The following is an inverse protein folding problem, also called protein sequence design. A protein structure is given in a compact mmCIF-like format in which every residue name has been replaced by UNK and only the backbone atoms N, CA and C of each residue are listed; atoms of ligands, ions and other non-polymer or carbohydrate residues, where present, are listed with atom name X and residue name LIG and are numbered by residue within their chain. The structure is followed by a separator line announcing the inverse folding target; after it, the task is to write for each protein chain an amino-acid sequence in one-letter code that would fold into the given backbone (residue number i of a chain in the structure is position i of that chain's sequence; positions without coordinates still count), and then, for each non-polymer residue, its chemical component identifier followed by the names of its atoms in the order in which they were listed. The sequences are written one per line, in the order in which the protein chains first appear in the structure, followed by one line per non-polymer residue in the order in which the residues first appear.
data_IF_829294011306
#
_entry.id   IF_829294011306
#
_cell.length_a   1.000
_cell.length_b   1.000
_cell.length_c   1.000
_cell.angle_alpha   90.00
_cell.angle_beta   90.00
_cell.angle_gamma   90.00
#
_symmetry.space_group_name_H-M   'P 1'
#
loop_
_entity.id
_entity.type
_entity.pdbx_description
1 polymer ?
#
# COMPACT_ATOMS: atom_id res chain seq x y z
N UNK A 1 -22.30 2.79 -7.66
CA UNK A 1 -21.78 2.02 -8.11
C UNK A 1 -21.14 2.38 -9.69
N UNK A 2 -22.09 2.51 -10.70
CA UNK A 2 -21.63 3.11 -12.46
C UNK A 2 -20.74 4.19 -12.19
N UNK A 3 -20.64 5.34 -11.31
CA UNK A 3 -20.00 6.32 -11.25
C UNK A 3 -18.41 6.22 -10.62
N UNK A 4 -18.35 4.68 -10.12
CA UNK A 4 -17.15 4.72 -9.16
C UNK A 4 -16.47 4.46 -10.36
N UNK A 5 -16.95 3.17 -10.83
CA UNK A 5 -16.50 2.10 -12.20
C UNK A 5 -16.32 3.25 -13.27
N UNK A 6 -16.79 4.38 -13.53
CA UNK A 6 -16.12 4.87 -14.69
C UNK A 6 -14.92 6.57 -14.20
N UNK A 7 -14.68 5.98 -13.15
CA UNK A 7 -13.47 6.43 -11.72
C UNK A 7 -12.22 5.15 -11.78
N UNK A 8 -12.12 4.30 -12.68
CA UNK A 8 -11.72 3.20 -12.32
C UNK A 8 -11.80 2.28 -10.74
N UNK A 9 -12.59 2.62 -10.20
CA UNK A 9 -12.75 2.21 -8.87
C UNK A 9 -14.10 0.99 -8.89
N UNK A 10 -14.12 -0.41 -9.18
CA UNK A 10 -14.66 -1.06 -8.78
C UNK A 10 -15.14 -2.25 -7.03
N UNK A 11 -16.17 -1.64 -7.11
CA UNK A 11 -16.86 -1.99 -5.51
C UNK A 11 -18.00 -2.91 -5.17
N UNK A 12 -17.12 -4.11 -4.54
CA UNK A 12 -18.18 -5.00 -4.23
C UNK A 12 -19.76 -5.26 -3.62
N UNK A 13 -20.25 -4.28 -3.73
CA UNK A 13 -21.61 -3.91 -3.14
C UNK A 13 -21.79 -2.63 -2.30
N UNK A 14 -23.19 -2.33 -2.14
CA UNK A 14 -23.47 -1.42 -1.33
C UNK A 14 -22.71 -1.72 0.03
N UNK A 15 -22.79 -2.44 0.54
CA UNK A 15 -22.20 -2.74 1.88
C UNK A 15 -20.49 -2.24 1.74
N UNK A 16 -19.94 -2.86 0.95
CA UNK A 16 -18.36 -1.96 1.30
C UNK A 16 -18.12 -0.47 0.54
N UNK A 17 -18.95 -0.23 -0.39
CA UNK A 17 -19.13 1.49 -0.33
C UNK A 17 -20.11 1.93 1.14
N UNK A 18 -20.28 1.75 1.79
CA UNK A 18 -21.02 2.06 2.99
C UNK A 18 -20.04 2.43 4.32
N UNK A 19 -19.30 1.06 4.23
CA UNK A 19 -18.12 0.71 5.14
C UNK A 19 -17.04 1.72 4.85
N UNK A 20 -16.45 1.79 3.43
CA UNK A 20 -15.71 2.73 3.06
C UNK A 20 -16.03 4.58 3.23
N UNK A 21 -17.09 4.98 3.09
CA UNK A 21 -17.58 6.00 3.84
C UNK A 21 -17.36 6.27 5.27
N UNK A 22 -17.25 5.39 6.32
CA UNK A 22 -17.35 4.93 7.43
C UNK A 22 -15.81 5.42 7.67
N UNK A 23 -15.08 5.27 7.40
CA UNK A 23 -13.55 4.60 7.54
C UNK A 23 -13.03 6.00 8.11
N UNK A 24 -12.47 5.91 9.18
CA UNK A 24 -11.21 7.22 9.67
C UNK A 24 -9.98 6.74 10.12
N UNK A 25 -9.67 5.79 9.84
CA UNK A 25 -8.06 5.23 9.54
C UNK A 25 -7.77 4.83 8.25
N UNK A 26 -6.81 4.87 7.64
CA UNK A 26 -6.52 4.14 6.48
C UNK A 26 -5.25 3.73 6.74
N UNK A 27 -4.88 2.09 6.84
CA UNK A 27 -3.32 1.68 6.87
C UNK A 27 -3.27 0.95 5.17
N UNK A 28 -1.90 1.46 5.12
CA UNK A 28 -1.65 1.55 3.83
C UNK A 28 -0.30 0.50 3.77
N UNK A 29 -0.09 -0.69 2.57
CA UNK A 29 1.41 -1.32 2.40
C UNK A 29 2.24 -0.32 1.62
N UNK A 30 3.68 -0.63 2.47
CA UNK A 30 4.45 0.59 1.72
C UNK A 30 4.77 0.42 -0.18
N UNK A 31 5.11 -1.28 -0.36
CA UNK A 31 5.54 -1.74 -1.55
C UNK A 31 4.28 -1.85 -2.72
N UNK A 32 4.17 -1.29 -4.19
CA UNK A 32 3.02 -1.48 -4.88
C UNK A 32 2.52 -0.30 -4.43
N UNK A 33 2.41 -0.11 -3.73
CA UNK A 33 0.98 1.19 -2.58
C UNK A 33 1.39 1.99 -2.64
N UNK A 34 1.90 2.72 -1.85
CA UNK A 34 2.32 4.26 -2.02
C UNK A 34 4.10 4.19 -3.02
N UNK A 35 4.29 3.15 -3.00
CA UNK A 35 5.42 2.93 -3.84
C UNK A 35 5.28 2.27 -5.48
N UNK A 36 6.10 2.52 -6.62
CA UNK A 36 5.62 1.62 -7.76
C UNK A 36 5.63 -0.14 -7.44
N UNK A 37 6.54 0.11 -6.68
CA UNK A 37 6.73 -1.50 -6.44
C UNK A 37 7.99 -1.93 -7.21
N UNK A 38 8.38 -1.27 -7.71
CA UNK A 38 9.73 -1.32 -8.49
C UNK A 38 11.13 -0.70 -8.13
N UNK A 39 11.57 -1.65 -7.10
CA UNK A 39 13.15 -1.29 -6.33
C UNK A 39 14.17 -1.46 -7.89
N UNK A 40 14.77 -0.38 -7.26
CA UNK A 40 16.18 -0.36 -8.03
C UNK A 40 17.58 -0.38 -7.17
N UNK A 41 18.50 -0.52 -7.74
CA UNK A 41 19.82 -0.38 -7.08
C UNK A 41 20.46 1.46 -6.92
N UNK A 42 20.25 1.79 -5.58
CA UNK A 42 20.32 3.41 -5.74
C UNK A 42 22.02 3.88 -5.63
N UNK A 43 22.40 2.98 -4.71
CA UNK A 43 23.72 2.87 -3.94
C UNK A 43 24.58 1.67 -3.93
N UNK A 44 25.88 1.04 -4.38
CA UNK A 44 26.83 0.17 -4.15
C UNK A 44 27.73 0.56 -3.02
N UNK A 45 28.02 0.09 -2.11
CA UNK A 45 29.12 0.08 -1.11
C UNK A 45 30.04 -1.29 -1.28
N UNK A 46 31.34 -0.62 -1.78
CA UNK A 46 32.53 -2.18 -1.75
C UNK A 46 33.08 -1.77 -0.59
N UNK A 47 33.53 -3.19 0.07
CA UNK A 47 34.56 -2.86 1.25
C UNK A 47 35.72 -3.80 0.79
N UNK A 48 36.10 -4.45 -0.19
CA UNK A 48 36.62 -5.18 -0.75
C UNK A 48 37.52 -4.94 -2.31
N UNK A 49 39.06 -4.86 -2.35
CA UNK A 49 39.64 -4.14 -3.66
C UNK A 49 38.67 -3.90 -5.21
N UNK A 50 38.30 -5.51 -4.96
CA UNK A 50 37.55 -5.49 -6.15
C UNK A 50 36.44 -4.66 -6.09
N UNK A 51 35.94 -3.76 -5.59
CA UNK A 51 35.27 -2.80 -5.84
C UNK A 51 33.65 -2.87 -6.02
N UNK A 52 32.77 -2.20 -6.24
CA UNK A 52 31.28 -2.49 -6.70
C UNK A 52 31.52 -3.71 -7.96
N UNK A 53 32.68 -3.77 -8.65
CA UNK A 53 32.27 -4.92 -9.64
C UNK A 53 31.98 -6.39 -8.99
N UNK A 54 33.34 -6.57 -8.43
CA UNK A 54 33.08 -7.82 -7.60
C UNK A 54 31.86 -8.14 -6.80
N UNK A 55 31.75 -7.11 -5.77
CA UNK A 55 30.47 -6.89 -5.59
C UNK A 55 28.85 -7.24 -6.16
N UNK A 56 28.37 -6.42 -6.94
CA UNK A 56 27.88 -6.69 -8.39
C UNK A 56 27.75 -8.00 -8.83
N UNK A 57 28.86 -8.38 -9.31
CA UNK A 57 28.77 -9.66 -9.99
C UNK A 57 28.82 -10.99 -8.69
N UNK A 58 29.29 -10.68 -7.72
CA UNK A 58 28.71 -11.92 -7.15
C UNK A 58 26.67 -12.03 -6.50
N UNK A 59 26.86 -10.59 -5.88
CA UNK A 59 25.05 -10.63 -5.76
C UNK A 59 24.62 -10.98 -6.71
N UNK A 60 24.90 -10.44 -8.53
CA UNK A 60 24.01 -11.29 -9.50
C UNK A 60 23.84 -12.74 -9.42
N UNK A 61 25.24 -12.92 -9.63
CA UNK A 61 25.43 -14.19 -9.47
C UNK A 61 24.24 -15.39 -8.65
N UNK A 62 24.07 -14.71 -7.35
CA UNK A 62 23.53 -15.47 -6.61
C UNK A 62 22.12 -15.37 -5.87
N UNK A 63 21.47 -14.37 -6.44
CA UNK A 63 20.34 -13.58 -6.94
C UNK A 63 19.41 -14.18 -7.97
N UNK A 64 20.06 -14.40 -8.79
CA UNK A 64 19.48 -14.74 -10.44
C UNK A 64 18.11 -16.32 -10.32
N UNK A 65 18.59 -17.08 -9.31
CA UNK A 65 17.73 -18.05 -8.88
C UNK A 65 16.73 -17.25 -7.58
N UNK A 66 16.77 -16.23 -7.65
CA UNK A 66 15.73 -15.60 -6.64
C UNK A 66 14.17 -15.22 -7.38
N UNK A 67 13.40 -15.53 -7.03
CA UNK A 67 11.71 -14.70 -7.35
C UNK A 67 11.70 -13.29 -6.82
N UNK A 68 12.46 -13.05 -5.52
CA UNK A 68 12.20 -12.14 -4.69
C UNK A 68 12.67 -10.53 -5.42
N UNK A 69 11.34 -9.57 -5.73
CA UNK A 69 11.79 -8.47 -6.04
C UNK A 69 12.53 -7.70 -5.99
N UNK A 70 13.36 -7.44 -4.73
CA UNK A 70 14.75 -7.26 -4.45
C UNK A 70 15.85 -7.90 -5.25
N UNK A 71 15.60 -9.24 -5.20
CA UNK A 71 16.82 -10.01 -6.32
C UNK A 71 16.78 -9.51 -7.55
N UNK A 72 15.17 -9.32 -8.00
CA UNK A 72 15.18 -9.20 -9.87
C UNK A 72 15.64 -7.53 -9.94
N UNK A 73 15.31 -6.88 -8.60
CA UNK A 73 16.24 -5.47 -9.03
C UNK A 73 17.80 -5.67 -8.76
N UNK A 74 18.39 -6.33 -8.14
CA UNK A 74 19.93 -6.33 -8.15
C UNK A 74 20.35 -7.09 -9.47
N UNK A 75 19.61 -8.06 -9.73
CA UNK A 75 20.11 -8.78 -11.41
C UNK A 75 19.64 -7.93 -12.45
N UNK A 76 18.63 -7.18 -12.72
CA UNK A 76 18.61 -6.31 -13.42
C UNK A 76 19.29 -4.86 -13.42
N UNK A 77 19.58 -4.68 -12.59
CA UNK A 77 20.39 -3.28 -12.39
C UNK A 77 22.04 -3.54 -12.62
N UNK A 78 22.36 -4.82 -11.67
CA UNK A 78 23.51 -5.23 -11.28
C UNK A 78 24.11 -5.23 -12.84
N UNK A 79 23.63 -6.24 -13.49
CA UNK A 79 24.13 -6.78 -14.82
C UNK A 79 23.98 -5.91 -15.56
N UNK A 80 23.19 -4.39 -15.91
CA UNK A 80 23.30 -3.15 -16.87
C UNK A 80 24.51 -2.33 -16.03
N UNK A 81 24.58 -2.35 -14.71
CA UNK A 81 26.03 -1.92 -14.41
C UNK A 81 27.36 -2.55 -14.56
N UNK A 82 27.27 -3.90 -14.62
CA UNK A 82 28.53 -4.85 -15.40
C UNK A 82 28.93 -4.80 -16.65
N UNK A 83 27.79 -4.30 -17.31
CA UNK A 83 28.24 -3.83 -18.87
C UNK A 83 28.59 -5.14 -19.77
N UNK A 84 28.32 -6.38 -19.64
CA UNK A 84 28.62 -7.70 -20.04
C UNK A 84 29.91 -8.34 -19.21
N UNK A 85 30.24 -8.08 -17.97
CA UNK A 85 31.25 -8.81 -17.40
C UNK A 85 31.08 -10.00 -17.12
N UNK A 86 31.81 -11.14 -16.66
CA UNK A 86 31.44 -12.27 -16.57
C UNK A 86 30.83 -12.62 -15.07
N UNK A 87 29.52 -13.07 -14.87
CA UNK A 87 28.64 -13.33 -13.62
C UNK A 87 29.05 -15.00 -13.36
N UNK A 88 29.71 -15.14 -12.59
CA UNK A 88 30.22 -16.94 -11.71
C UNK A 88 28.84 -17.04 -11.62
N UNK A 89 29.29 -18.21 -11.84
CA UNK A 89 28.33 -19.76 -11.18
C UNK A 89 28.03 -19.71 -9.93
N UNK A 90 26.71 -19.94 -9.65
CA UNK A 90 26.06 -20.31 -8.15
C UNK A 90 25.69 -21.04 -8.00
N UNK A 91 25.93 -22.21 -7.19
CA UNK A 91 25.33 -23.15 -6.84
C UNK A 91 24.87 -23.70 -5.61
N UNK A 92 24.22 -24.42 -4.89
CA UNK A 92 23.16 -24.80 -3.61
C UNK A 92 22.75 -23.31 -2.96
N UNK A 93 22.13 -22.77 -4.13
CA UNK A 93 21.11 -22.03 -3.83
C UNK A 93 20.23 -22.35 -2.65
N UNK A 94 19.76 -21.33 -2.02
CA UNK A 94 18.73 -21.86 -0.46
C UNK A 94 18.10 -20.34 0.10
N UNK A 95 16.77 -20.26 -0.05
CA UNK A 95 16.40 -18.80 0.37
C UNK A 95 16.32 -18.94 1.76
N UNK A 96 16.90 -17.86 2.52
CA UNK A 96 15.97 -17.54 4.04
C UNK A 96 14.72 -16.99 4.23
N UNK A 97 14.03 -17.74 4.28
CA UNK A 97 12.64 -16.93 4.92
C UNK A 97 12.62 -16.00 5.36
N UNK A 98 12.80 -14.36 4.69
CA UNK A 98 12.40 -13.00 5.42
C UNK A 98 13.99 -12.51 6.18
N UNK A 99 15.14 -13.29 5.75
CA UNK A 99 15.92 -12.90 5.92
C UNK A 99 16.88 -12.32 4.95
N UNK A 100 16.61 -13.57 3.69
CA UNK A 100 18.02 -13.07 2.76
C UNK A 100 18.15 -14.57 1.83
N UNK A 101 19.31 -14.70 0.70
CA UNK A 101 19.36 -15.88 0.36
C UNK A 101 21.56 -16.09 0.49
N UNK A 102 21.36 -17.36 0.80
CA UNK A 102 23.02 -18.43 0.86
C UNK A 102 22.99 -19.05 -0.68
N UNK A 103 24.07 -19.06 -0.91
CA UNK A 103 24.39 -20.01 -2.56
C UNK A 103 25.97 -20.12 -1.96
N UNK A 104 26.40 -20.99 -3.08
CA UNK A 104 27.90 -21.17 -2.93
C UNK A 104 28.57 -20.77 -4.43
N UNK A 105 29.48 -19.70 -3.95
CA UNK A 105 30.29 -19.12 -5.66
C UNK A 105 31.94 -19.58 -5.83
N UNK A 106 32.00 -20.68 -6.67
CA UNK A 106 33.53 -20.79 -6.47
C UNK A 106 34.18 -21.34 -5.26
N UNK A 107 32.72 -22.54 -4.81
CA UNK A 107 33.37 -23.11 -3.73
C UNK A 107 33.11 -22.56 -2.29
N UNK A 108 32.54 -20.99 -2.15
CA UNK A 108 32.98 -20.43 -0.99
C UNK A 108 31.64 -20.11 -0.98
N UNK A 109 30.75 -20.13 0.62
CA UNK A 109 29.66 -19.85 0.79
C UNK A 109 29.46 -18.45 1.04
N UNK A 110 28.60 -17.84 0.14
CA UNK A 110 27.93 -16.49 0.12
C UNK A 110 26.79 -16.20 1.17
N UNK A 111 26.29 -15.21 1.41
CA UNK A 111 25.07 -14.90 2.06
C UNK A 111 24.61 -13.37 1.95
N UNK A 112 23.62 -13.32 1.32
CA UNK A 112 23.24 -12.23 0.76
C UNK A 112 21.80 -11.43 1.52
N UNK A 113 21.87 -10.99 2.52
CA UNK A 113 20.63 -10.16 2.84
C UNK A 113 20.68 -9.39 4.29
N UNK A 114 19.41 -8.96 4.70
CA UNK A 114 19.21 -7.88 5.78
C UNK A 114 20.23 -7.91 6.92
N UNK A 115 20.36 -6.78 7.96
CA UNK A 115 21.68 -7.28 8.69
C UNK A 115 21.41 -7.90 10.01
N UNK A 116 19.68 -8.30 9.97
CA UNK A 116 19.21 -9.52 11.22
C UNK A 116 19.77 -11.34 10.74
N UNK A 117 20.31 -11.26 9.36
CA UNK A 117 20.45 -12.43 9.00
C UNK A 117 21.63 -12.96 9.40
N UNK A 118 22.50 -11.62 9.81
CA UNK A 118 24.07 -12.16 9.85
C UNK A 118 24.16 -11.61 11.90
N UNK A 119 23.51 -10.94 12.51
CA UNK A 119 23.40 -10.49 13.79
C UNK A 119 23.02 -11.34 14.72
N UNK A 120 21.85 -12.41 14.02
CA UNK A 120 21.08 -13.65 14.75
C UNK A 120 22.29 -14.66 14.92
N UNK A 121 23.21 -14.33 13.77
CA UNK A 121 24.27 -15.84 13.78
C UNK A 121 25.58 -15.32 14.10
N UNK A 122 25.26 -14.23 15.38
CA UNK A 122 26.63 -13.73 15.87
C UNK A 122 27.71 -12.99 15.11
N UNK A 123 27.49 -12.69 13.54
CA UNK A 123 27.88 -11.79 12.93
C UNK A 123 28.05 -10.59 12.43
N UNK A 124 29.08 -9.35 12.87
CA UNK A 124 28.68 -8.25 12.88
C UNK A 124 29.47 -7.71 11.80
N UNK A 125 29.21 -6.61 10.77
CA UNK A 125 29.75 -5.70 9.77
C UNK A 125 30.88 -4.92 10.66
N UNK A 126 31.85 -4.71 9.78
CA UNK A 126 32.69 -3.47 10.11
C UNK A 126 32.72 -2.62 10.51
N UNK A 127 32.87 -1.58 11.34
CA UNK A 127 32.47 -0.67 11.94
C UNK A 127 31.84 0.14 10.78
N UNK A 128 32.81 0.84 9.70
CA UNK A 128 32.54 2.07 8.65
C UNK A 128 31.56 1.04 7.53
N UNK A 129 31.46 -0.21 7.73
CA UNK A 129 30.06 -0.80 6.30
C UNK A 129 29.19 -0.61 7.90
N UNK A 130 28.89 -0.89 9.05
CA UNK A 130 27.78 -0.82 9.73
C UNK A 130 27.26 0.97 9.61
N UNK A 131 27.94 1.75 9.80
CA UNK A 131 27.89 3.11 9.55
C UNK A 131 27.39 3.48 8.47
N UNK A 132 27.90 2.90 7.63
CA UNK A 132 27.32 3.74 5.64
C UNK A 132 25.56 2.63 5.72
N UNK A 133 25.51 1.82 5.95
CA UNK A 133 24.37 1.00 5.97
C UNK A 133 23.15 1.65 6.88
N UNK A 134 23.46 2.35 8.37
CA UNK A 134 22.77 2.72 8.82
C UNK A 134 22.33 4.28 8.36
N UNK A 135 23.42 5.19 7.04
CA UNK A 135 23.18 6.08 6.48
C UNK A 135 22.00 5.96 5.51
N UNK A 136 22.52 4.90 5.26
CA UNK A 136 21.27 4.19 3.93
C UNK A 136 20.58 4.10 4.47
N UNK A 137 20.04 3.28 5.75
CA UNK A 137 18.51 3.00 5.78
C UNK A 137 17.78 4.60 6.39
N UNK A 138 18.58 4.86 6.83
CA UNK A 138 18.04 6.62 7.52
C UNK A 138 17.64 7.58 6.33
N UNK A 139 18.09 7.08 4.84
CA UNK A 139 17.60 7.91 3.75
C UNK A 139 16.95 6.99 2.82
N UNK A 140 16.16 5.65 3.58
CA UNK A 140 15.01 5.21 3.33
C UNK A 140 15.21 3.96 2.57
N UNK A 141 16.65 3.77 2.28
CA UNK A 141 17.28 2.49 1.21
C UNK A 141 16.63 1.22 1.90
N UNK A 142 16.46 0.23 1.49
CA UNK A 142 16.38 -1.00 1.91
C UNK A 142 17.91 -1.78 1.74
N UNK A 143 18.57 -1.90 2.75
CA UNK A 143 19.99 -2.81 2.22
C UNK A 143 20.01 -4.09 2.55
N UNK A 144 20.93 -4.83 1.62
CA UNK A 144 20.88 -5.74 1.43
C UNK A 144 22.68 -6.11 1.92
N UNK A 145 22.95 -6.82 2.98
CA UNK A 145 24.40 -7.19 3.11
C UNK A 145 24.81 -8.17 1.96
N UNK A 146 26.06 -8.37 1.74
CA UNK A 146 26.71 -9.21 1.03
C UNK A 146 27.82 -9.53 1.99
N UNK A 147 28.51 -10.97 1.89
CA UNK A 147 29.18 -11.55 2.74
C UNK A 147 29.71 -12.55 2.33
N UNK A 148 31.01 -13.09 1.63
CA UNK A 148 31.70 -14.00 1.03
C UNK A 148 32.45 -14.82 2.21
N UNK A 149 32.36 -15.98 2.75
CA UNK A 149 33.39 -16.94 3.86
C UNK A 149 33.44 -16.00 5.06
N UNK A 150 34.44 -15.55 5.17
CA UNK A 150 34.65 -14.85 6.21
C UNK A 150 34.78 -13.38 6.18
N UNK A 151 34.77 -12.82 4.54
CA UNK A 151 34.72 -11.68 4.23
C UNK A 151 33.14 -11.11 3.83
N UNK A 152 33.31 -9.94 4.51
CA UNK A 152 32.37 -8.75 4.13
C UNK A 152 32.90 -8.08 2.72
N UNK A 153 31.71 -8.32 1.27
CA UNK A 153 31.88 -7.59 0.31
C UNK A 153 31.68 -6.36 0.34
N UNK A 154 30.01 -5.98 1.14
CA UNK A 154 30.04 -4.62 1.26
C UNK A 154 28.41 -4.64 1.09
N UNK A 155 27.77 -3.90 0.78
CA UNK A 155 26.27 -3.42 1.12
C UNK A 155 25.98 -3.09 -0.40
N UNK A 156 24.41 -3.35 -0.84
CA UNK A 156 23.63 -2.92 -1.75
C UNK A 156 22.74 -2.34 -1.19
N UNK A 157 22.35 -0.43 -1.39
CA UNK A 157 21.15 0.02 -1.14
C UNK A 157 19.84 -0.03 -2.36
N UNK A 158 18.71 -0.60 -1.87
CA UNK A 158 17.84 -0.35 -2.73
C UNK A 158 16.74 0.05 -2.25
N UNK A 159 16.16 1.04 -3.39
CA UNK A 159 15.06 1.88 -3.21
C UNK A 159 14.07 1.78 -4.16
N UNK A 160 13.18 1.75 -2.89
CA UNK A 160 11.33 1.60 -3.85
C UNK A 160 10.87 3.13 -4.09
N UNK A 161 10.98 3.65 -5.31
CA UNK A 161 10.72 4.61 -5.36
C UNK A 161 9.17 4.86 -4.59
N UNK A 162 8.63 6.62 -3.96
CA UNK A 162 7.36 6.53 -3.43
C UNK A 162 6.89 7.27 -5.17
N UNK A 163 5.27 6.58 -5.42
CA UNK A 163 4.83 7.39 -5.90
C UNK A 163 4.70 8.88 -6.13
N UNK A 164 4.39 9.45 -7.21
CA UNK A 164 4.67 11.16 -7.43
C UNK A 164 3.53 11.76 -7.04
N UNK A 165 2.47 11.10 -6.79
CA UNK A 165 0.91 11.42 -6.44
C UNK A 165 0.79 10.90 -4.71
N UNK A 166 1.55 9.80 -4.57
CA UNK A 166 1.50 9.76 -2.88
C UNK A 166 1.17 10.66 -1.99
N UNK A 167 2.21 11.92 -1.95
CA UNK A 167 1.64 12.49 -0.93
C UNK A 167 0.68 13.60 -1.06
N UNK A 168 -0.12 13.46 -2.20
CA UNK A 168 -1.11 14.73 -2.91
C UNK A 168 -2.26 13.65 -2.30
N UNK A 169 -2.19 12.33 -2.03
CA UNK A 169 -3.28 11.61 -2.59
C UNK A 169 -3.52 11.25 -0.86
N UNK A 170 -2.31 11.45 0.08
CA UNK A 170 -2.26 11.59 1.85
C UNK A 170 -3.20 13.08 2.32
N UNK A 171 -2.52 14.06 2.06
CA UNK A 171 -2.92 15.35 1.63
C UNK A 171 -4.47 15.31 1.79
N UNK A 172 -5.07 15.25 0.40
CA UNK A 172 -6.53 14.98 0.01
C UNK A 172 -7.58 14.19 1.10
N UNK A 173 -7.07 12.83 1.65
CA UNK A 173 -7.33 12.00 2.31
C UNK A 173 -7.65 12.90 3.94
N UNK A 174 -6.75 13.34 4.46
CA UNK A 174 -6.65 14.14 5.36
C UNK A 174 -8.04 15.25 5.86
N UNK A 175 -8.38 16.04 4.08
CA UNK A 175 -8.91 16.82 3.73
C UNK A 175 -10.44 16.20 3.73
N UNK A 176 -10.85 14.91 3.41
CA UNK A 176 -11.64 14.30 3.48
C UNK A 176 -11.82 13.94 5.00
N UNK A 177 -11.31 14.12 5.82
CA UNK A 177 -11.58 13.85 7.20
C UNK A 177 -10.92 12.51 7.50
N UNK A 178 -10.39 11.73 6.91
CA UNK A 178 -9.53 11.07 7.33
C UNK A 178 -8.51 10.88 8.76
N UNK A 179 -9.06 10.71 9.56
CA UNK A 179 -7.78 11.09 11.00
C UNK A 179 -6.47 10.86 10.87
N UNK A 180 -6.47 9.64 10.63
CA UNK A 180 -4.95 8.61 10.66
C UNK A 180 -4.62 8.17 9.87
N UNK A 181 -3.18 8.02 9.17
CA UNK A 181 -2.94 7.35 8.08
C UNK A 181 -1.61 6.21 8.65
N UNK A 182 -1.46 4.90 8.43
CA UNK A 182 -0.53 4.62 9.15
C UNK A 182 0.22 3.48 7.56
N UNK A 183 1.55 3.98 7.52
CA UNK A 183 2.28 2.55 6.78
C UNK A 183 2.53 1.24 7.27
N UNK A 184 2.30 0.08 6.81
CA UNK A 184 2.63 -1.04 7.38
C UNK A 184 3.69 -1.43 6.58
N UNK A 185 4.96 -1.91 6.53
CA UNK A 185 5.96 -2.61 5.77
C UNK A 185 6.43 -3.26 6.27
N UNK A 186 7.07 -4.28 5.60
CA UNK A 186 8.20 -5.22 6.36
C UNK A 186 9.84 -4.94 6.07
N UNK A 187 10.20 -3.52 5.63
CA UNK A 187 11.33 -3.15 5.23
C UNK A 187 11.78 -2.48 7.39
N UNK A 188 12.94 -2.43 7.39
CA UNK A 188 13.04 -2.34 9.18
C UNK A 188 12.40 -0.69 9.58
N UNK A 189 12.35 -0.50 10.45
CA UNK A 189 11.57 0.55 11.05
C UNK A 189 12.27 1.94 10.69
N UNK A 190 13.59 2.05 10.35
CA UNK A 190 14.23 3.41 9.91
C UNK A 190 13.69 3.68 8.34
N UNK A 191 13.64 2.22 7.22
CA UNK A 191 13.23 2.76 6.33
C UNK A 191 11.97 2.98 6.16
N UNK A 192 11.40 2.22 6.74
CA UNK A 192 9.94 3.12 7.35
C UNK A 192 9.14 4.34 7.35
N UNK A 193 10.00 4.59 8.57
CA UNK A 193 9.94 6.05 9.02
C UNK A 193 10.23 6.85 7.58
N UNK A 194 11.11 6.73 6.84
CA UNK A 194 11.72 7.92 6.13
C UNK A 194 10.91 7.79 5.12
N UNK A 195 10.20 6.65 4.48
CA UNK A 195 9.40 6.37 3.50
C UNK A 195 8.33 7.61 3.86
N UNK A 196 7.56 7.42 5.38
CA UNK A 196 6.30 7.71 5.50
C UNK A 196 6.29 9.34 5.87
N UNK A 197 7.83 9.78 6.52
CA UNK A 197 7.85 10.77 6.41
C UNK A 197 7.80 11.55 4.79
N UNK A 198 8.43 11.25 3.98
CA UNK A 198 8.14 11.47 2.50
C UNK A 198 7.08 12.03 2.19
N UNK A 199 6.00 10.52 1.96
CA UNK A 199 4.77 10.72 1.42
C UNK A 199 3.68 11.32 2.27
N UNK A 200 4.09 11.91 3.87
CA UNK A 200 2.89 12.38 4.47
C UNK A 200 2.12 11.46 5.56
N UNK A 201 2.68 10.27 5.52
CA UNK A 201 1.67 9.63 6.64
C UNK A 201 1.92 9.53 8.09
N UNK A 202 0.64 9.37 8.76
CA UNK A 202 1.15 9.92 10.06
C UNK A 202 1.98 9.58 10.75
N UNK A 203 2.48 7.76 10.68
CA UNK A 203 3.06 7.11 11.40
C UNK A 203 3.54 6.03 10.81
N UNK A 204 4.71 5.04 10.58
CA UNK A 204 5.02 4.04 10.11
C UNK A 204 5.13 2.67 11.31
N UNK A 205 4.93 1.32 10.62
CA UNK A 205 5.72 0.33 11.24
C UNK A 205 6.10 -0.72 10.48
N UNK A 206 7.25 -1.13 10.51
CA UNK A 206 8.44 -1.81 10.29
C UNK A 206 8.38 -2.68 10.74
N UNK A 207 9.50 -3.72 10.28
CA UNK A 207 9.95 -5.06 10.83
C UNK A 207 8.76 -6.07 10.24
N UNK A 208 7.64 -5.92 9.90
CA UNK A 208 6.66 -6.43 9.87
C UNK A 208 6.59 -8.16 9.20
N UNK A 209 6.14 -9.14 9.25
CA UNK A 209 5.78 -10.15 8.95
C UNK A 209 3.78 -10.29 8.65
N UNK A 210 3.79 -11.00 7.69
CA UNK A 210 2.46 -10.92 7.14
C UNK A 210 1.32 -10.91 8.05
N UNK A 211 1.59 -11.86 9.20
CA UNK A 211 0.71 -11.92 9.96
C UNK A 211 0.80 -10.45 11.37
N UNK A 212 1.77 -10.06 11.59
CA UNK A 212 1.92 -9.14 12.20
C UNK A 212 1.66 -7.67 11.45
N UNK A 213 1.39 -7.70 10.24
CA UNK A 213 0.20 -6.51 9.60
C UNK A 213 -1.25 -7.18 10.03
N UNK A 214 -1.82 -8.55 10.22
CA UNK A 214 -2.74 -8.45 10.53
C UNK A 214 -3.52 -8.30 12.22
N UNK A 215 -2.32 -8.83 12.90
CA UNK A 215 -2.06 -7.63 14.41
C UNK A 215 -2.41 -6.51 14.47
N UNK A 216 -1.26 -5.29 13.71
CA UNK A 216 -1.51 -3.82 13.55
C UNK A 216 -2.90 -3.70 13.15
N UNK A 217 -3.67 -4.61 12.12
CA UNK A 217 -5.35 -4.00 11.74
C UNK A 217 -6.13 -4.30 12.70
N UNK A 218 -5.68 -5.58 13.62
CA UNK A 218 -6.80 -5.58 14.53
C UNK A 218 -6.66 -4.58 15.71
N UNK A 219 -5.33 -4.39 15.98
CA UNK A 219 -4.79 -3.21 17.31
C UNK A 219 -5.33 -1.95 16.97
N UNK A 220 -5.45 -1.65 15.53
CA UNK A 220 -5.93 -0.47 15.11
C UNK A 220 -7.49 -0.23 14.71
N UNK A 221 -8.34 -1.62 14.91
CA UNK A 221 -9.69 -1.34 14.45
C UNK A 221 -10.04 -1.04 16.20
N UNK A 222 -9.46 -1.81 17.25
CA UNK A 222 -9.60 -2.04 18.50
C UNK A 222 -9.87 -0.36 18.76
N UNK A 223 -9.00 0.39 18.34
CA UNK A 223 -8.89 1.36 18.86
C UNK A 223 -9.89 2.82 18.15
N UNK A 224 -9.93 2.40 16.91
CA UNK A 224 -10.38 3.23 16.13
C UNK A 224 -11.77 3.12 15.57
N UNK A 225 -12.14 2.00 15.86
CA UNK A 225 -13.31 1.30 14.57
C UNK A 225 -13.58 0.75 13.77
N UNK A 226 -13.31 2.08 12.39
CA UNK A 226 -13.29 1.44 11.09
C UNK A 226 -12.17 1.77 10.26
N UNK A 227 -11.40 0.90 10.44
CA UNK A 227 -10.21 0.89 9.31
C UNK A 227 -10.01 0.38 8.08
N UNK A 228 -9.53 0.86 7.13
CA UNK A 228 -9.52 0.71 5.80
C UNK A 228 -7.76 0.03 5.63
N UNK A 229 -7.77 -1.11 5.02
CA UNK A 229 -6.47 -1.59 4.24
C UNK A 229 -5.80 -1.66 2.96
N UNK A 230 -5.02 -0.76 2.53
CA UNK A 230 -5.00 -0.30 1.04
C UNK A 230 -3.48 -1.38 0.78
N UNK A 231 -3.43 -2.40 -0.16
CA UNK A 231 -2.47 -3.17 -0.48
C UNK A 231 -2.30 -3.75 -1.82
N UNK A 232 -1.36 -4.53 -2.56
CA UNK A 232 -1.49 -5.19 -3.68
C UNK A 232 -2.32 -6.18 -3.63
N UNK A 233 -2.98 -6.71 -2.52
CA UNK A 233 -4.00 -7.94 -2.92
C UNK A 233 -3.37 -9.15 -2.87
N UNK A 234 -2.06 -9.25 -2.52
CA UNK A 234 -1.41 -10.70 -3.17
C UNK A 234 -0.58 -11.16 -1.97
N UNK A 235 0.26 -10.39 -1.15
CA UNK A 235 1.25 -10.23 -0.39
C UNK A 235 0.07 -9.98 1.07
N UNK A 236 -1.20 -8.93 0.94
CA UNK A 236 -1.66 -8.29 2.20
C UNK A 236 -2.89 -8.80 2.18
N UNK A 237 -3.31 -9.84 1.28
CA UNK A 237 -4.78 -10.37 1.52
C UNK A 237 -4.96 -10.87 2.72
N UNK A 238 -4.18 -11.38 3.83
CA UNK A 238 -4.59 -11.43 5.06
C UNK A 238 -4.91 -10.28 5.89
N UNK A 239 -4.05 -9.20 5.49
CA UNK A 239 -4.10 -8.00 6.61
C UNK A 239 -5.37 -7.36 6.03
N UNK A 240 -5.70 -7.10 4.61
CA UNK A 240 -7.06 -6.66 3.94
C UNK A 240 -8.14 -7.17 4.53
N UNK A 241 -8.09 -8.50 4.27
CA UNK A 241 -9.73 -9.28 4.73
C UNK A 241 -10.05 -8.65 6.28
N UNK A 242 -8.99 -8.69 6.84
CA UNK A 242 -9.29 -8.33 8.70
C UNK A 242 -9.56 -7.44 8.52
N UNK A 243 -9.07 -6.41 7.58
CA UNK A 243 -9.27 -4.69 8.21
C UNK A 243 -10.98 -4.34 7.57
N UNK A 244 -11.70 -3.57 8.09
CA UNK A 244 -12.94 -3.15 8.00
C UNK A 244 -13.63 -2.77 6.59
N UNK A 245 -13.06 -2.25 5.55
CA UNK A 245 -12.41 -2.56 4.32
C UNK A 245 -11.53 -2.79 3.60
N UNK A 246 -11.29 -3.92 2.82
CA UNK A 246 -9.95 -4.04 1.94
C UNK A 246 -10.13 -3.55 0.53
N UNK A 247 -8.86 -2.56 0.29
CA UNK A 247 -8.64 -1.91 -0.91
C UNK A 247 -7.55 -2.14 -1.67
N UNK A 248 -7.51 -3.07 -3.05
CA UNK A 248 -6.48 -3.75 -3.79
C UNK A 248 -6.04 -2.29 -4.81
N UNK A 249 -5.24 -2.24 -4.88
CA UNK A 249 -4.16 -1.67 -5.75
C UNK A 249 -4.52 -2.60 -7.23
N UNK A 250 -4.01 -1.78 -8.54
CA UNK A 250 -4.18 -2.75 -9.92
C UNK A 250 -4.29 -3.55 -10.17
N UNK A 251 -5.92 -4.00 -9.35
CA UNK A 251 -6.13 -5.19 -9.28
C UNK A 251 -6.79 -5.82 -10.99
N UNK A 252 -6.69 -4.91 -11.97
CA UNK A 252 -6.82 -5.52 -13.13
C UNK A 252 -5.84 -6.67 -13.73
N UNK A 253 -4.72 -7.08 -12.79
CA UNK A 253 -4.11 -7.74 -13.48
C UNK A 253 -3.74 -9.08 -12.38
N UNK A 254 -4.52 -9.50 -11.35
CA UNK A 254 -4.50 -10.16 -10.21
C UNK A 254 -6.16 -10.83 -9.99
N UNK A 255 -6.46 -11.77 -10.30
CA UNK A 255 -7.60 -12.43 -9.66
C UNK A 255 -8.21 -12.58 -8.14
N UNK A 256 -6.55 -12.81 -7.39
CA UNK A 256 -6.29 -12.98 -5.69
C UNK A 256 -7.04 -11.56 -5.18
N UNK A 257 -6.56 -10.53 -5.73
CA UNK A 257 -6.61 -9.07 -5.22
C UNK A 257 -8.42 -8.92 -5.79
N UNK A 258 -8.91 -9.12 -6.84
CA UNK A 258 -9.98 -9.06 -7.12
C UNK A 258 -11.25 -10.11 -6.37
N UNK A 259 -10.84 -11.53 -5.86
CA UNK A 259 -11.31 -12.03 -5.11
C UNK A 259 -11.78 -11.52 -3.64
N UNK A 260 -10.33 -10.96 -3.06
CA UNK A 260 -9.98 -10.38 -1.37
C UNK A 260 -10.46 -9.09 -1.06
N UNK A 261 -10.46 -8.31 -1.93
CA UNK A 261 -10.76 -6.60 -1.68
C UNK A 261 -12.70 -6.23 -1.89
N UNK A 262 -12.59 -5.83 -0.89
CA UNK A 262 -14.49 -4.76 -1.00
C UNK A 262 -14.06 -3.98 -1.96
N UNK A 263 -12.55 -3.66 -2.96
CA UNK A 263 -13.27 -2.11 -2.99
C UNK A 263 -11.56 -2.44 -3.69
N UNK A 264 -11.55 -2.35 -5.45
CA UNK A 264 -10.46 -2.48 -6.03
C UNK A 264 -10.54 -1.17 -7.42
N UNK A 265 -8.77 -0.59 -7.50
CA UNK A 265 -8.37 0.30 -7.93
C UNK A 265 -7.76 -0.77 -9.35
N UNK A 266 -8.77 -0.10 -10.61
CA UNK A 266 -8.32 -0.81 -11.20
C UNK A 266 -7.27 -0.71 -12.22
N UNK A 267 -6.54 0.78 -12.50
CA UNK A 267 -5.84 0.92 -13.48
C UNK A 267 -4.07 1.08 -12.46
N UNK A 268 -3.78 0.62 -11.67
CA UNK A 268 -2.45 0.76 -10.05
C UNK A 268 -2.63 2.06 -10.11
N UNK A 269 -3.63 3.09 -9.90
CA UNK A 269 -3.43 4.58 -9.58
C UNK A 269 -3.92 4.94 -8.52
N UNK A 270 -3.29 5.52 -7.22
CA UNK A 270 -3.72 5.96 -5.92
C UNK A 270 -4.58 7.10 -6.07
N UNK A 271 -4.67 7.65 -7.43
CA UNK A 271 -5.17 9.33 -6.76
C UNK A 271 -7.38 8.57 -7.06
N UNK A 272 -7.15 7.53 -7.22
CA UNK A 272 -8.31 7.15 -7.39
C UNK A 272 -9.00 7.08 -5.99
N UNK A 273 -8.40 6.29 -5.22
CA UNK A 273 -8.60 6.65 -3.36
C UNK A 273 -9.36 7.34 -2.83
N UNK A 274 -9.29 8.55 -3.18
CA UNK A 274 -9.79 10.08 -2.56
C UNK A 274 -10.78 10.06 -3.20
N UNK A 275 -11.61 9.85 -4.17
CA UNK A 275 -12.43 9.77 -5.55
C UNK A 275 -13.33 8.74 -4.43
N UNK A 276 -13.26 7.35 -4.32
CA UNK A 276 -13.58 6.75 -3.68
C UNK A 276 -14.15 6.78 -2.21
N UNK A 277 -13.21 7.69 -1.56
CA UNK A 277 -13.76 8.03 0.22
C UNK A 277 -14.74 9.26 -0.24
N UNK A 278 -14.79 9.78 -1.32
CA UNK A 278 -15.47 11.01 -1.21
C UNK A 278 -17.02 10.60 -1.65
N UNK A 279 -17.36 9.38 -2.64
CA UNK A 279 -18.66 9.19 -3.51
C UNK A 279 -19.05 8.26 -2.28
N UNK A 280 -18.27 7.22 -1.32
CA UNK A 280 -18.66 6.52 -0.36
C UNK A 280 -19.07 7.75 0.41
N UNK A 281 -18.71 8.47 0.98
CA UNK A 281 -19.30 9.85 2.16
C UNK A 281 -20.54 10.18 1.83
N UNK A 282 -20.81 10.66 0.15
CA UNK A 282 -22.04 11.45 -0.43
C UNK A 282 -22.87 10.66 -0.12
N UNK A 283 -22.60 9.12 -0.99
CA UNK A 283 -23.52 7.97 -0.97
C UNK A 283 -23.98 7.81 0.53
N UNK A 284 -23.56 7.54 1.27
CA UNK A 284 -24.26 7.26 2.76
C UNK A 284 -24.78 8.27 3.32
N UNK A 285 -24.59 9.91 2.96
CA UNK A 285 -25.65 11.20 3.42
C UNK A 285 -26.57 10.92 2.45
N UNK A 286 -26.70 10.60 1.05
CA UNK A 286 -28.36 10.62 0.47
C UNK A 286 -28.85 8.96 0.87
N UNK A 287 -28.20 8.53 1.11
CA UNK A 287 -28.52 7.27 1.91
C UNK A 287 -30.10 7.69 2.89
N UNK A 288 -28.78 8.32 3.84
CA UNK A 288 -29.37 8.97 5.24
C UNK A 288 -30.78 9.87 4.92
N UNK A 289 -30.50 10.92 4.15
CA UNK A 289 -31.55 12.20 3.57
C UNK A 289 -32.72 11.11 2.94
N UNK A 290 -32.38 10.03 2.46
CA UNK A 290 -33.94 9.46 1.68
C UNK A 290 -34.08 8.31 2.60
N UNK A 291 -33.89 7.91 3.85
CA UNK A 291 -34.28 7.05 4.57
C UNK A 291 -35.15 8.19 5.69
N UNK A 292 -34.35 9.15 6.21
CA UNK A 292 -35.24 10.30 6.89
C UNK A 292 -36.37 10.77 6.20
N UNK A 293 -36.32 11.12 4.87
CA UNK A 293 -37.59 11.90 3.84
C UNK A 293 -38.60 10.94 4.14
N UNK A 294 -38.37 9.08 3.62
CA UNK A 294 -39.65 8.32 3.61
C UNK A 294 -40.04 7.99 4.94
N UNK A 295 -39.39 8.20 6.24
CA UNK A 295 -39.37 7.58 7.39
C UNK A 295 -40.76 8.97 7.59
N UNK A 296 -40.52 10.41 7.68
CA UNK A 296 -41.08 11.09 7.58
C UNK A 296 -42.45 11.78 7.19
N UNK A 297 -41.87 11.40 5.97
CA UNK A 297 -43.44 11.44 5.03
C UNK A 297 -44.48 10.36 5.62
N UNK A 298 -44.03 8.71 5.65
CA UNK A 298 -44.87 7.88 6.13
C UNK A 298 -45.36 8.01 8.05
N UNK A 299 -44.92 9.02 8.71
CA UNK A 299 -45.09 9.07 10.11
C UNK A 299 -45.97 10.37 9.96
N UNK A 300 -45.78 11.39 8.63
CA UNK A 300 -46.83 12.14 8.37
C UNK A 300 -48.13 11.55 8.09
N UNK A 301 -48.39 10.68 7.04
CA UNK A 301 -49.26 9.95 6.29
C UNK A 301 -50.20 9.17 7.34
N UNK A 302 -49.96 8.61 8.41
CA UNK A 302 -50.22 7.41 9.17
C UNK A 302 -51.52 8.39 10.17
N UNK A 303 -51.17 9.35 10.97
CA UNK A 303 -52.10 10.40 11.42
C UNK A 303 -52.83 10.77 10.73
N UNK A 304 -52.10 11.78 9.57
CA UNK A 304 -53.63 11.91 8.78
C UNK A 304 -54.57 11.33 7.99
N UNK A 305 -54.03 10.01 7.46
CA UNK A 305 -54.96 9.23 7.05
C UNK A 305 -56.24 8.49 8.30
N UNK A 306 -55.68 8.53 9.47
CA UNK A 306 -56.83 8.46 11.00
C UNK A 306 -57.62 9.69 10.76
N UNK A 307 -57.16 10.82 10.38
CA UNK A 307 -57.73 12.33 10.87
C UNK A 307 -58.77 12.54 9.77
N UNK A 308 -58.60 11.68 8.94
CA UNK A 308 -59.59 11.47 7.02
C UNK A 308 -59.06 12.18 5.73
N UNK A 309 -58.03 11.81 6.08
CA UNK A 309 -57.41 12.32 4.23
C UNK A 309 -57.11 10.92 4.01
N UNK A 310 -58.23 10.95 2.48
CA UNK A 310 -58.34 9.74 1.82
C UNK A 310 -57.48 9.64 0.58
N UNK A 311 -57.43 7.68 0.92
CA UNK A 311 -56.54 7.64 0.17
C UNK A 311 -56.16 7.77 -1.08
N UNK A 312 -56.86 8.12 -2.01
CA UNK A 312 -56.29 8.82 -3.31
C UNK A 312 -55.09 10.11 -2.97
N UNK A 313 -55.44 11.27 -2.08
CA UNK A 313 -54.34 12.51 -1.81
C UNK A 313 -53.09 11.23 -1.18
N UNK A 314 -53.35 10.20 0.08
CA UNK A 314 -52.27 9.70 0.47
C UNK A 314 -51.79 8.67 -0.13
N UNK A 315 -51.86 8.01 -1.10
CA UNK A 315 -51.19 7.37 -2.56
C UNK A 315 -50.44 8.22 -3.14
N UNK A 316 -51.03 9.77 -3.98
CA UNK A 316 -50.05 10.93 -4.65
C UNK A 316 -48.81 11.02 -3.59
N UNK A 317 -49.09 11.39 -2.45
CA UNK A 317 -48.08 11.83 -1.34
C UNK A 317 -47.18 10.80 -1.76
N UNK A 318 -47.13 9.41 -1.58
CA UNK A 318 -46.57 8.60 -1.06
C UNK A 318 -45.68 8.56 -2.39
N UNK A 319 -46.53 8.40 -3.15
CA UNK A 319 -45.81 7.68 -4.76
C UNK A 319 -45.14 9.06 -5.19
N UNK A 320 -45.26 10.29 -5.37
CA UNK A 320 -44.69 11.90 -5.16
C UNK A 320 -43.21 11.67 -4.71
N UNK A 321 -43.76 11.52 -3.26
CA UNK A 321 -42.47 11.41 -2.34
C UNK A 321 -40.87 10.12 -3.02
N UNK A 322 -41.48 9.17 -3.44
CA UNK A 322 -40.63 8.40 -4.10
C UNK A 322 -39.99 8.63 -5.31
N UNK A 323 -40.51 9.80 -6.23
CA UNK A 323 -39.46 10.93 -7.40
C UNK A 323 -38.45 11.57 -7.13
N UNK A 324 -38.91 12.26 -5.48
CA UNK A 324 -37.82 12.78 -4.57
C UNK A 324 -36.98 11.88 -4.08
N UNK A 325 -37.30 10.92 -3.94
CA UNK A 325 -35.98 10.40 -3.23
C UNK A 325 -35.06 9.72 -4.75
N UNK A 326 -35.99 9.15 -6.04
CA UNK A 326 -35.00 9.08 -6.86
C UNK A 326 -33.99 10.25 -7.76
N UNK A 327 -34.44 11.40 -7.71
CA UNK A 327 -34.05 12.71 -8.04
C UNK A 327 -32.90 12.78 -7.11
N UNK A 328 -33.25 12.60 -5.52
CA UNK A 328 -32.17 13.15 -5.06
C UNK A 328 -30.92 11.68 -5.03
N UNK A 329 -30.73 10.69 -5.24
CA UNK A 329 -30.07 9.82 -5.62
C UNK A 329 -29.36 10.25 -7.10
N UNK A 330 -29.90 10.59 -8.01
CA UNK A 330 -29.30 10.83 -9.32
C UNK A 330 -28.07 11.83 -9.08
N UNK A 331 -28.17 13.05 -8.11
CA UNK A 331 -27.19 13.82 -7.43
C UNK A 331 -26.10 13.01 -7.36
N UNK A 332 -25.76 11.63 -6.95
CA UNK A 332 -24.57 11.06 -7.03
C UNK A 332 -23.65 10.77 -8.71
N UNK A 333 -24.59 10.99 -9.19
CA UNK A 333 -23.86 10.69 -10.88
C UNK A 333 -23.31 12.08 -11.22
N UNK A 334 -23.56 13.15 -10.51
CA UNK A 334 -22.48 14.47 -11.15
C UNK A 334 -21.61 14.75 -9.93
N UNK A 335 -21.35 13.63 -9.21
CA UNK A 335 -19.87 13.79 -8.20
C UNK A 335 -19.28 14.51 -9.09
N UNK A 336 -17.64 15.49 -8.94
CA UNK A 336 -16.73 15.29 -9.85
C UNK A 336 -15.76 15.14 -9.02
N UNK A 337 -14.51 14.29 -10.20
CA UNK A 337 -13.26 13.70 -9.99
C UNK A 337 -12.85 14.80 -9.82
N UNK A 338 -12.34 14.79 -8.42
CA UNK A 338 -11.55 15.97 -8.23
C UNK A 338 -10.20 15.68 -8.65
N UNK A 339 -9.52 17.05 -9.62
CA UNK A 339 -8.08 16.63 -9.53
C UNK A 339 -7.30 16.57 -8.55
N UNK A 340 -5.87 15.84 -8.41
CA UNK A 340 -4.98 16.37 -7.42
C UNK A 340 -4.41 17.88 -7.20
N UNK A 341 -4.59 18.76 -6.19
CA UNK A 341 -4.26 20.04 -5.99
C UNK A 341 -2.59 19.49 -5.98
N UNK A 342 -1.74 20.77 -7.23
CA UNK A 342 -0.37 20.53 -6.80
C UNK A 342 0.12 20.71 -5.63
N UNK A 343 0.81 19.89 -5.37
CA UNK A 343 1.51 20.00 -4.36
C UNK A 343 3.00 21.23 -4.34
N UNK A 344 2.50 22.37 -3.75
CA UNK A 344 3.32 23.90 -3.59
C UNK A 344 4.36 23.18 -2.88
N UNK A 345 5.72 22.31 -3.09
CA UNK A 345 6.47 21.97 -2.70
C UNK A 345 7.60 23.17 -2.47
N UNK A 346 7.33 23.47 -0.88
CA UNK A 346 8.72 24.57 -0.59
C UNK A 346 10.02 24.21 -0.68
N UNK A 347 10.27 23.06 -1.14
CA UNK A 347 11.37 22.37 -0.56
C UNK A 347 12.40 21.96 -2.08
N UNK A 348 11.55 22.32 -3.22
CA UNK A 348 12.60 21.83 -4.32
C UNK A 348 12.69 23.96 -4.73
N UNK A 349 14.00 24.07 -4.45
CA UNK A 349 14.92 25.18 -5.07
C UNK A 349 16.18 25.25 -4.79
#
# INVERSE_FOLDING_TARGET
MARAAKAGVLVKGGAALEELGRVKVLAFDKTGTLTEGRPQIADVIATTSGGDEELLSIAVAVEEQSDHPLARAIVRDGRARLSGAAVPKATNVRALIGRGISASVDGVEVRIGKRELFTEAGQHPPSQLAADVDFLEQSGRTTMLVRAGEHWLGAIGLMDVPRPEAAAVIAQLAELGIDDTVMLSGDNQRVADAVAAQVGVGFARGDLMPEDKVSEIAALRLRHGRVGMVGDGVNDAPAMASASVGIAMGAAGSDVALETADVALMADDLTALPFAVDLSRRSSRIIKQNLWASLGIVALLIPATVLGLGIGPAVLIHEGSTLIVVVNALRLLATPIRPLAPLNNPHVR
#
